data_IF_058984815990
#
_entry.id   IF_058984815990
#
_cell.length_a   1.000
_cell.length_b   1.000
_cell.length_c   1.000
_cell.angle_alpha   90.00
_cell.angle_beta   90.00
_cell.angle_gamma   90.00
#
_symmetry.space_group_name_H-M   'P 1'
#
loop_
_entity.id
_entity.type
_entity.pdbx_description
1 polymer ?
#
# COMPACT_ATOMS: atom_id res chain seq x y z
N UNK A 1 28.52 2.90 -7.81
CA UNK A 1 29.02 2.11 -6.33
C UNK A 1 27.47 1.34 -5.93
N UNK A 2 28.45 0.21 -6.32
CA UNK A 2 27.65 -1.44 -5.71
C UNK A 2 26.86 -1.12 -4.70
N UNK A 3 25.53 -1.33 -4.57
CA UNK A 3 24.62 -1.44 -3.41
C UNK A 3 24.97 -2.82 -3.12
N UNK A 4 25.20 -2.77 -1.58
CA UNK A 4 25.16 -4.01 -0.26
C UNK A 4 24.07 -4.20 -0.58
N UNK A 5 22.83 -4.51 -0.80
CA UNK A 5 21.76 -4.80 -0.74
C UNK A 5 21.85 -6.85 -1.00
N UNK A 6 22.08 -7.31 0.28
CA UNK A 6 22.05 -8.60 0.57
C UNK A 6 20.76 -8.99 1.08
N UNK A 7 20.29 -9.77 0.94
CA UNK A 7 18.44 -9.80 1.60
C UNK A 7 18.68 -10.66 2.73
N UNK A 8 17.79 -9.95 3.59
CA UNK A 8 17.23 -10.22 5.31
C UNK A 8 17.69 -11.74 5.51
N UNK A 9 18.95 -12.03 6.24
CA UNK A 9 18.96 -13.51 6.85
C UNK A 9 18.02 -13.51 7.94
N UNK A 10 17.53 -14.50 7.94
CA UNK A 10 15.98 -14.21 9.25
C UNK A 10 16.51 -15.22 10.22
N UNK A 11 17.69 -15.84 10.23
CA UNK A 11 18.21 -16.58 11.45
C UNK A 11 18.63 -16.75 12.67
N UNK A 12 17.87 -15.70 13.45
CA UNK A 12 17.83 -15.04 14.64
C UNK A 12 17.24 -14.33 15.39
N UNK A 13 15.93 -14.96 15.35
CA UNK A 13 14.63 -14.56 16.23
C UNK A 13 14.37 -15.78 16.83
N UNK A 14 14.67 -15.23 18.53
CA UNK A 14 14.33 -16.39 19.52
C UNK A 14 13.37 -16.19 20.17
N UNK A 15 12.29 -15.04 19.18
CA UNK A 15 10.36 -15.00 19.49
C UNK A 15 9.71 -15.07 18.54
N UNK A 16 9.00 -15.72 18.02
CA UNK A 16 8.22 -15.80 16.86
C UNK A 16 6.58 -15.11 17.73
N UNK A 17 6.68 -13.95 17.82
CA UNK A 17 5.27 -13.51 18.37
C UNK A 17 3.99 -14.00 16.68
N UNK A 18 3.85 -14.82 17.20
CA UNK A 18 2.60 -15.43 16.08
C UNK A 18 1.12 -15.19 17.46
N UNK A 19 0.69 -14.02 17.56
CA UNK A 19 -0.64 -13.75 18.01
C UNK A 19 -1.54 -14.16 16.67
N UNK A 20 -2.50 -14.56 16.79
CA UNK A 20 -3.66 -14.13 16.12
C UNK A 20 -3.87 -12.51 15.79
N UNK A 21 -3.22 -12.62 14.51
CA UNK A 21 -3.48 -10.80 13.84
C UNK A 21 -3.24 -9.65 15.25
N UNK A 22 -2.80 -8.70 15.44
CA UNK A 22 -2.99 -7.86 15.91
C UNK A 22 -2.31 -6.42 15.79
N UNK A 23 -3.59 -6.60 14.50
CA UNK A 23 -3.58 -5.20 13.67
C UNK A 23 -5.17 -4.53 14.38
N UNK A 24 -5.05 -4.10 15.15
CA UNK A 24 -6.62 -3.39 15.64
C UNK A 24 -7.07 -2.07 14.78
N UNK A 25 -5.87 -1.23 14.00
CA UNK A 25 -6.29 -0.32 13.55
C UNK A 25 -5.79 -0.11 11.74
N UNK A 26 -4.44 -0.69 11.15
CA UNK A 26 -4.24 -1.14 10.16
C UNK A 26 -5.67 -1.14 9.29
N UNK A 27 -5.85 -0.74 8.63
CA UNK A 27 -7.18 0.04 7.58
C UNK A 27 -6.55 -1.22 6.40
N UNK A 28 -7.68 -1.89 5.82
CA UNK A 28 -7.49 -2.99 4.67
C UNK A 28 -8.29 -4.05 4.83
N UNK A 29 -8.28 -5.01 3.74
CA UNK A 29 -8.96 -6.24 3.42
C UNK A 29 -7.64 -7.38 4.05
N UNK A 30 -6.80 -7.08 3.64
CA UNK A 30 -5.45 -7.70 3.32
C UNK A 30 -5.48 -8.73 5.10
N UNK A 31 -4.65 -9.69 4.93
CA UNK A 31 -3.88 -10.70 6.25
C UNK A 31 -2.70 -9.58 6.10
N UNK A 32 -2.55 -9.32 7.02
CA UNK A 32 -1.09 -8.19 7.76
C UNK A 32 -1.00 -8.97 9.07
N UNK A 33 0.14 -8.48 9.25
CA UNK A 33 0.82 -8.39 10.32
C UNK A 33 2.63 -6.91 10.73
N UNK A 34 2.03 -6.26 11.75
CA UNK A 34 3.49 -5.60 12.03
C UNK A 34 4.95 -6.51 12.64
N UNK A 35 5.58 -6.48 12.33
CA UNK A 35 7.28 -6.99 12.93
C UNK A 35 8.04 -5.97 13.02
N UNK A 36 8.91 -6.36 14.51
CA UNK A 36 9.81 -5.38 14.99
C UNK A 36 10.80 -6.72 14.17
N UNK A 37 12.00 -5.71 13.57
CA UNK A 37 13.23 -6.33 12.81
C UNK A 37 14.47 -5.42 12.65
N UNK A 38 15.30 -5.59 13.67
CA UNK A 38 16.64 -4.99 13.98
C UNK A 38 15.98 -3.88 14.50
N UNK A 39 15.10 -3.55 15.18
CA UNK A 39 14.62 -2.46 15.85
C UNK A 39 13.81 -1.46 14.95
N UNK A 40 13.34 -2.11 13.65
CA UNK A 40 12.56 -1.39 12.54
C UNK A 40 11.25 -2.09 12.48
N UNK A 41 10.08 -1.25 12.76
CA UNK A 41 8.98 -1.49 12.25
C UNK A 41 8.75 -2.01 10.64
N UNK A 42 8.19 -3.15 10.13
CA UNK A 42 7.84 -3.64 8.90
C UNK A 42 6.36 -4.31 9.09
N UNK A 43 5.41 -3.93 7.71
CA UNK A 43 4.37 -4.53 7.45
C UNK A 43 4.70 -5.85 6.60
N UNK A 44 4.01 -6.47 6.76
CA UNK A 44 3.67 -7.65 6.31
C UNK A 44 2.36 -8.33 5.92
N UNK A 45 2.35 -8.40 4.25
CA UNK A 45 0.70 -8.44 4.06
C UNK A 45 1.05 -9.94 2.83
N UNK A 46 0.07 -10.74 3.45
CA UNK A 46 -0.08 -11.43 2.26
C UNK A 46 -1.20 -11.42 1.12
N UNK A 47 -1.47 -12.28 -0.16
CA UNK A 47 -2.48 -12.53 -0.49
C UNK A 47 -4.12 -12.33 -0.23
N UNK A 48 -4.70 -12.07 -0.52
CA UNK A 48 -6.34 -12.63 -0.63
C UNK A 48 -6.51 -13.78 -1.60
N UNK A 49 -7.48 -15.08 -1.06
CA UNK A 49 -7.78 -15.72 -1.26
C UNK A 49 -9.58 -15.63 -2.25
N UNK A 50 -9.71 -16.40 -3.54
CA UNK A 50 -11.19 -15.61 -3.81
C UNK A 50 -12.26 -16.42 -3.41
N UNK A 51 -13.41 -16.68 -3.82
CA UNK A 51 -14.24 -17.31 -3.33
C UNK A 51 -14.19 -19.03 -4.16
N UNK A 52 -13.45 -18.81 -5.21
CA UNK A 52 -12.84 -20.34 -5.89
C UNK A 52 -11.74 -21.02 -5.21
N UNK A 53 -11.35 -20.10 -4.44
CA UNK A 53 -10.55 -20.70 -3.45
C UNK A 53 -8.59 -20.52 -4.62
N UNK A 54 -9.33 -19.53 -5.30
CA UNK A 54 -7.87 -18.85 -5.88
C UNK A 54 -6.70 -17.56 -5.59
N UNK A 55 -5.78 -17.85 -4.89
CA UNK A 55 -4.52 -17.24 -4.41
C UNK A 55 -4.40 -15.75 -5.37
N UNK A 56 -4.76 -14.98 -5.49
CA UNK A 56 -4.61 -13.24 -5.70
C UNK A 56 -2.40 -13.24 -5.81
N UNK A 57 -2.15 -12.21 -6.89
CA UNK A 57 -1.18 -11.84 -6.34
C UNK A 57 -1.15 -10.39 -6.49
N UNK A 58 -1.72 -10.12 -5.32
CA UNK A 58 -0.99 -8.90 -5.10
C UNK A 58 0.02 -8.52 -3.73
N UNK A 59 0.82 -9.59 -3.29
CA UNK A 59 1.69 -9.54 -2.93
C UNK A 59 3.18 -9.51 -4.01
N UNK A 60 2.78 -10.02 -5.13
CA UNK A 60 3.51 -8.93 -6.55
C UNK A 60 3.26 -8.03 -7.21
N UNK A 61 1.82 -7.69 -7.21
CA UNK A 61 1.71 -6.38 -7.58
C UNK A 61 1.96 -5.11 -6.68
N UNK A 62 2.14 -5.07 -5.99
CA UNK A 62 2.43 -4.10 -4.94
C UNK A 62 3.83 -3.87 -5.10
N UNK A 63 4.76 -5.49 -5.00
CA UNK A 63 6.26 -5.24 -5.10
C UNK A 63 6.49 -4.58 -6.53
N UNK A 64 5.68 -4.90 -7.73
CA UNK A 64 6.37 -4.27 -8.83
C UNK A 64 5.85 -2.95 -8.68
N UNK A 65 4.71 -2.63 -8.60
CA UNK A 65 4.09 -1.40 -8.12
C UNK A 65 5.20 -0.25 -7.98
N UNK A 66 5.39 -0.81 -6.55
CA UNK A 66 6.85 -0.15 -5.76
C UNK A 66 7.76 0.46 -6.69
N UNK A 67 8.21 -0.64 -7.51
CA UNK A 67 9.65 -0.27 -8.54
C UNK A 67 9.24 0.42 -9.55
N UNK A 68 8.31 0.75 -10.01
CA UNK A 68 7.37 1.67 -11.04
C UNK A 68 7.33 2.92 -10.55
N UNK A 69 6.62 3.19 -8.96
CA UNK A 69 6.66 4.37 -8.62
C UNK A 69 8.21 4.75 -7.89
N UNK A 70 9.17 4.59 -7.82
CA UNK A 70 10.52 4.32 -7.50
C UNK A 70 11.41 5.10 -9.05
N UNK A 71 10.23 5.06 -10.04
CA UNK A 71 11.02 5.26 -11.44
C UNK A 71 10.38 6.67 -11.42
N UNK A 72 9.44 7.07 -10.69
CA UNK A 72 8.61 8.40 -11.21
C UNK A 72 8.48 9.32 -10.02
N UNK A 73 8.16 8.79 -8.66
CA UNK A 73 8.24 9.47 -7.98
C UNK A 73 9.72 9.40 -6.72
N UNK A 74 9.85 10.66 -5.87
CA UNK A 74 10.80 10.78 -5.16
C UNK A 74 10.13 10.30 -4.07
N UNK A 75 8.82 10.43 -3.29
CA UNK A 75 8.44 10.13 -1.77
C UNK A 75 7.03 8.84 -2.27
N UNK A 76 7.82 7.81 -2.12
CA UNK A 76 6.86 6.43 -2.27
C UNK A 76 7.28 5.22 -1.49
N UNK A 77 6.67 4.03 -1.04
CA UNK A 77 6.78 3.47 -0.18
C UNK A 77 7.74 1.88 -0.71
N UNK A 78 8.88 1.80 -0.63
CA UNK A 78 9.62 0.60 -0.74
C UNK A 78 8.92 -0.58 -0.73
N UNK A 79 8.17 -1.31 -1.62
CA UNK A 79 7.96 -3.11 -0.99
C UNK A 79 8.87 -4.07 -1.17
N UNK A 80 9.47 -5.30 -0.91
CA UNK A 80 10.28 -5.86 -0.77
C UNK A 80 9.08 -7.68 -0.95
N UNK A 81 9.72 -8.30 -1.92
CA UNK A 81 9.10 -9.96 -1.43
C UNK A 81 10.07 -11.08 -0.42
N UNK A 82 9.35 -11.24 0.61
CA UNK A 82 10.32 -12.56 1.28
C UNK A 82 9.01 -13.96 0.67
N UNK A 83 9.82 -15.07 1.33
CA UNK A 83 9.32 -16.49 1.09
C UNK A 83 9.21 -16.47 2.75
N UNK A 84 7.95 -16.91 3.32
CA UNK A 84 7.84 -17.35 5.18
C UNK A 84 7.12 -18.11 5.23
N UNK A 85 7.32 -19.31 5.77
CA UNK A 85 6.49 -20.70 5.72
C UNK A 85 5.73 -21.10 4.43
N UNK A 86 6.25 -21.23 3.43
CA UNK A 86 5.88 -21.50 2.44
C UNK A 86 4.71 -20.58 1.77
N UNK A 87 4.50 -19.28 1.88
CA UNK A 87 4.04 -17.97 2.07
C UNK A 87 4.81 -17.08 1.39
N UNK A 88 4.64 -16.68 0.11
CA UNK A 88 4.82 -15.43 -0.44
C UNK A 88 4.24 -14.16 -0.08
N UNK A 89 4.95 -13.27 0.60
CA UNK A 89 4.28 -11.88 0.97
C UNK A 89 5.41 -10.77 0.69
N UNK A 90 4.17 -9.58 0.63
CA UNK A 90 5.50 -8.43 0.65
C UNK A 90 5.40 -7.85 1.76
N UNK A 91 6.79 -7.09 2.04
CA UNK A 91 7.16 -6.26 3.00
C UNK A 91 6.98 -4.94 2.91
N UNK A 92 6.69 -3.59 3.90
CA UNK A 92 7.59 -2.36 3.79
C UNK A 92 7.86 -1.92 4.94
N UNK A 93 8.69 -1.02 5.43
CA UNK A 93 8.91 -0.38 6.11
C UNK A 93 7.97 0.88 6.26
N UNK A 94 7.83 0.76 8.35
CA UNK A 94 6.66 1.53 8.49
C UNK A 94 7.17 3.73 8.65
N UNK A 95 5.82 4.27 7.48
CA UNK A 95 6.25 5.75 7.12
C UNK A 95 6.14 6.79 8.09
N UNK A 96 5.14 5.83 9.41
CA UNK A 96 4.77 7.13 10.20
C UNK A 96 5.48 7.05 11.39
N UNK A 97 5.36 7.71 12.97
CA UNK A 97 6.03 7.15 13.85
C UNK A 97 5.29 7.96 14.91
N UNK A 98 5.53 7.83 16.08
CA UNK A 98 4.84 8.78 17.04
C UNK A 98 4.84 10.26 16.67
N UNK A 99 5.74 10.62 16.62
CA UNK A 99 5.50 12.37 15.43
C UNK A 99 4.71 12.43 14.52
N UNK A 100 4.68 11.41 13.79
CA UNK A 100 4.41 11.58 11.96
C UNK A 100 2.92 10.81 12.05
N UNK A 101 1.96 10.92 11.95
CA UNK A 101 0.44 11.08 11.96
C UNK A 101 0.32 10.48 10.50
N UNK A 102 -0.65 9.49 9.72
CA UNK A 102 -0.91 9.73 8.42
C UNK A 102 -2.61 10.21 8.41
N UNK A 103 -3.16 10.77 7.21
CA UNK A 103 -4.11 11.37 7.57
C UNK A 103 -4.66 11.34 6.33
N UNK A 104 -5.63 9.90 6.01
CA UNK A 104 -6.09 9.44 4.65
C UNK A 104 -7.40 10.47 4.49
N UNK A 105 -7.77 10.58 3.41
CA UNK A 105 -8.84 11.54 2.94
C UNK A 105 -10.06 11.05 3.45
N UNK A 106 -10.57 9.98 3.77
CA UNK A 106 -11.31 9.09 4.24
C UNK A 106 -12.08 10.47 5.32
N UNK A 107 -10.68 10.88 5.88
CA UNK A 107 -11.34 11.42 7.37
C UNK A 107 -10.74 12.71 7.51
N UNK A 108 -10.50 13.31 6.05
CA UNK A 108 -10.42 14.83 6.05
C UNK A 108 -11.07 15.95 5.92
N UNK A 109 -12.32 14.89 5.35
CA UNK A 109 -12.94 15.94 5.07
C UNK A 109 -14.65 16.08 5.70
N UNK A 110 -15.84 16.94 5.00
CA UNK A 110 -16.98 16.88 6.08
C UNK A 110 -17.77 15.31 4.91
N UNK A 111 -18.75 14.94 5.66
CA UNK A 111 -19.70 13.86 5.00
C UNK A 111 -20.45 14.28 3.95
N UNK A 112 -20.72 15.62 4.14
CA UNK A 112 -21.52 16.12 2.99
C UNK A 112 -20.76 16.28 1.32
N UNK A 113 -19.26 16.40 1.91
CA UNK A 113 -18.52 16.53 0.62
C UNK A 113 -18.18 15.60 -0.11
N UNK A 114 -18.07 14.16 0.74
CA UNK A 114 -18.38 12.97 -0.32
C UNK A 114 -19.72 12.64 -1.55
N UNK A 115 -20.60 14.12 -0.90
CA UNK A 115 -21.93 13.81 -2.07
C UNK A 115 -21.85 14.18 -3.20
N UNK A 116 -21.11 15.18 -3.39
CA UNK A 116 -20.52 16.24 -4.55
C UNK A 116 -19.02 15.59 -4.84
N UNK A 117 -19.10 14.86 -5.78
CA UNK A 117 -17.62 14.38 -6.23
C UNK A 117 -16.61 15.40 -7.16
N UNK A 118 -17.23 16.85 -7.45
CA UNK A 118 -16.26 17.54 -7.94
C UNK A 118 -15.82 18.78 -7.05
N UNK A 119 -16.88 18.70 -5.67
CA UNK A 119 -16.48 19.48 -4.52
C UNK A 119 -15.15 18.40 -4.23
N UNK A 120 -15.53 17.79 -3.59
CA UNK A 120 -14.42 16.60 -3.19
C UNK A 120 -13.27 16.32 -3.88
N UNK A 121 -13.30 16.50 -5.26
CA UNK A 121 -11.91 16.46 -6.23
C UNK A 121 -11.64 17.83 -6.04
N UNK A 122 -11.79 19.23 -5.57
CA UNK A 122 -11.79 20.74 -5.27
C UNK A 122 -10.89 20.77 -4.18
N UNK A 123 -11.42 20.02 -3.40
CA UNK A 123 -10.65 19.94 -2.40
C UNK A 123 -9.41 19.11 -1.87
N UNK A 124 -9.75 17.72 -2.32
CA UNK A 124 -8.47 17.00 -2.92
C UNK A 124 -7.38 17.90 -3.44
N UNK A 125 -7.34 18.76 -4.42
CA UNK A 125 -6.75 19.81 -5.28
C UNK A 125 -6.08 20.14 -4.21
N UNK A 126 -6.96 21.29 -3.68
CA UNK A 126 -6.18 22.08 -3.02
C UNK A 126 -5.42 21.47 -1.41
N UNK A 127 -6.14 20.45 -0.93
CA UNK A 127 -5.37 19.87 0.22
C UNK A 127 -3.69 19.38 -0.53
N UNK A 128 -3.54 18.67 -1.22
CA UNK A 128 -2.84 17.89 -1.66
C UNK A 128 -1.69 18.52 -2.72
N UNK A 129 -2.12 19.31 -3.56
CA UNK A 129 -2.05 19.82 -4.77
C UNK A 129 -2.77 19.04 -5.96
N UNK A 130 -2.27 20.17 -6.87
CA UNK A 130 -3.43 20.04 -8.27
C UNK A 130 -2.28 18.75 -9.13
N UNK A 131 -1.15 19.09 -9.39
CA UNK A 131 -0.39 18.16 -9.65
C UNK A 131 0.11 16.95 -9.55
N UNK A 132 0.27 16.89 -8.20
CA UNK A 132 0.91 15.88 -7.35
C UNK A 132 -0.56 14.81 -7.69
N UNK A 133 -2.16 15.54 -7.23
CA UNK A 133 -3.27 14.71 -7.39
C UNK A 133 -3.14 13.77 -8.98
N UNK A 134 -2.85 14.33 -9.48
CA UNK A 134 -3.31 14.47 -11.35
C UNK A 134 -2.04 13.25 -11.22
N UNK A 135 -0.41 13.68 -10.97
CA UNK A 135 0.51 12.46 -11.27
C UNK A 135 0.13 11.50 -10.47
N UNK A 136 -0.83 11.16 -9.59
CA UNK A 136 -1.23 9.99 -8.98
C UNK A 136 -1.81 9.28 -9.94
N UNK A 137 -3.31 10.24 -10.57
CA UNK A 137 -3.95 9.65 -11.13
C UNK A 137 -3.15 9.05 -12.33
N UNK A 138 -2.41 9.39 -13.19
CA UNK A 138 -1.86 8.57 -14.27
C UNK A 138 -0.73 7.54 -13.93
N UNK A 139 -0.30 7.75 -12.73
CA UNK A 139 0.13 6.43 -11.87
C UNK A 139 -0.43 5.19 -11.94
N UNK A 140 -2.21 5.45 -11.18
CA UNK A 140 -2.76 4.68 -11.18
C UNK A 140 -3.11 3.86 -12.72
N UNK A 141 -3.40 4.58 -13.30
CA UNK A 141 -4.00 4.57 -14.81
C UNK A 141 -2.55 3.33 -15.28
N UNK A 142 -1.43 3.75 -15.43
CA UNK A 142 -0.06 3.48 -15.78
C UNK A 142 0.31 1.60 -15.32
N UNK A 143 -0.29 1.68 -14.12
CA UNK A 143 -0.22 0.13 -12.92
C UNK A 143 -1.61 -0.33 -13.30
N UNK A 144 -2.60 -0.09 -13.54
CA UNK A 144 -4.31 -0.54 -14.14
C UNK A 144 -4.54 -0.87 -12.48
N UNK A 145 -4.58 0.07 -11.60
CA UNK A 145 -4.71 0.49 -10.17
C UNK A 145 -6.06 0.07 -10.10
N UNK A 146 -6.77 -0.10 -10.00
CA UNK A 146 -8.92 -0.31 -9.70
C UNK A 146 -9.38 -0.49 -7.98
N UNK A 147 -7.97 0.17 -7.41
CA UNK A 147 -8.69 0.11 -5.65
C UNK A 147 -7.90 1.76 -5.07
N UNK A 148 -7.63 2.60 -5.80
CA UNK A 148 -7.00 4.15 -5.58
C UNK A 148 -8.56 4.11 -4.60
N UNK A 149 -8.97 4.38 -3.31
CA UNK A 149 -9.71 5.07 -2.86
C UNK A 149 -9.23 6.35 -1.70
N UNK A 150 -9.87 6.33 -0.88
CA UNK A 150 -9.63 7.69 -0.57
C UNK A 150 -9.08 7.87 1.13
N UNK A 151 -8.68 6.17 1.49
CA UNK A 151 -7.91 5.74 2.44
C UNK A 151 -6.41 5.27 1.76
N UNK A 152 -6.23 5.09 0.79
CA UNK A 152 -4.76 4.68 -0.14
C UNK A 152 -3.91 6.33 -0.14
N UNK A 153 -4.56 7.50 0.14
CA UNK A 153 -3.70 8.32 -0.14
C UNK A 153 -4.31 9.37 0.44
N UNK A 154 -3.39 10.61 1.15
CA UNK A 154 -3.77 11.29 1.73
C UNK A 154 -2.09 12.22 2.64
N UNK A 155 -2.32 13.21 3.77
CA UNK A 155 -1.40 13.42 4.50
C UNK A 155 -0.27 13.06 5.39
N UNK A 156 0.60 13.09 5.78
CA UNK A 156 1.59 13.11 6.70
C UNK A 156 1.81 14.24 7.65
N UNK A 157 1.02 14.34 8.51
CA UNK A 157 0.44 15.42 10.11
C UNK A 157 1.70 15.31 11.26
N UNK A 158 1.64 16.27 11.66
CA UNK A 158 2.60 16.25 12.88
C UNK A 158 1.39 15.57 13.94
N UNK A 159 2.00 14.42 14.60
CA UNK A 159 0.89 13.92 15.93
C UNK A 159 0.86 15.10 17.25
N UNK A 160 1.27 16.03 17.24
CA UNK A 160 1.25 17.09 18.38
C UNK A 160 0.51 18.57 17.60
N UNK A 161 0.73 18.75 16.76
CA UNK A 161 -0.28 20.17 15.82
C UNK A 161 -0.50 19.70 14.96
N UNK A 162 -0.99 18.67 14.34
CA UNK A 162 -1.90 18.31 13.51
C UNK A 162 -1.39 18.67 12.14
N UNK A 163 -0.63 20.12 12.04
CA UNK A 163 -0.16 20.96 10.37
C UNK A 163 0.61 19.49 10.16
N UNK A 164 0.01 19.81 8.22
CA UNK A 164 0.49 18.86 7.50
C UNK A 164 1.97 19.43 7.10
N UNK A 165 2.66 18.37 7.36
CA UNK A 165 4.35 17.98 7.18
C UNK A 165 4.64 18.18 5.79
N UNK A 166 3.90 16.99 4.76
CA UNK A 166 3.64 16.33 3.46
C UNK A 166 2.83 15.62 2.94
N UNK A 167 2.48 15.23 1.74
CA UNK A 167 1.64 13.99 1.11
C UNK A 167 2.34 13.30 1.61
N UNK A 168 1.17 12.07 1.77
CA UNK A 168 1.71 10.83 1.96
C UNK A 168 2.62 9.67 1.02
N UNK A 169 3.60 9.25 1.13
CA UNK A 169 4.24 8.82 0.38
C UNK A 169 3.44 7.62 -0.36
N UNK A 170 3.53 7.54 -1.96
CA UNK A 170 2.59 6.60 -2.63
C UNK A 170 2.81 4.88 -1.90
N UNK A 171 1.61 4.50 -1.61
CA UNK A 171 1.46 3.07 -1.39
C UNK A 171 -0.10 2.48 -1.57
N UNK A 172 0.30 1.16 -1.21
CA UNK A 172 -1.06 0.01 -1.14
C UNK A 172 -1.83 0.29 -2.30
N UNK A 173 -0.76 -0.83 -3.42
CA UNK A 173 -0.79 -0.74 -4.87
C UNK A 173 -1.03 -2.24 -5.16
N UNK A 174 -1.57 -2.82 -3.90
CA UNK A 174 -1.95 -4.73 -4.25
C UNK A 174 -2.89 -4.78 -5.35
N UNK A 175 -3.83 -4.29 -5.90
CA UNK A 175 -5.07 -4.17 -6.34
C UNK A 175 -4.58 -3.25 -7.76
N UNK A 176 -3.47 -3.54 -8.30
CA UNK A 176 -3.10 -3.03 -9.14
C UNK A 176 -2.39 -4.53 -10.44
N UNK A 177 -1.74 -4.23 -11.47
CA UNK A 177 -1.42 -5.15 -12.26
C UNK A 177 -1.80 -6.30 -12.72
N UNK A 178 -3.09 -6.49 -12.54
CA UNK A 178 -3.78 -7.97 -13.07
C UNK A 178 -3.68 -8.73 -11.73
N UNK A 179 -3.96 -7.87 -10.48
CA UNK A 179 -2.93 -9.17 -9.13
C UNK A 179 -4.52 -10.16 -9.57
N UNK A 180 -5.87 -10.18 -10.03
CA UNK A 180 -6.35 -11.33 -10.03
C UNK A 180 -5.87 -12.03 -11.30
N UNK A 181 -5.50 -11.86 -11.86
CA UNK A 181 -5.43 -12.63 -13.39
C UNK A 181 -5.57 -14.38 -13.05
N UNK A 182 -5.42 -14.65 -12.48
CA UNK A 182 -5.52 -16.16 -12.25
C UNK A 182 -6.97 -16.62 -12.83
N UNK A 183 -8.17 -15.57 -12.08
CA UNK A 183 -9.23 -15.51 -12.32
C UNK A 183 -10.01 -15.45 -14.11
N UNK A 184 -9.29 -15.34 -14.93
CA UNK A 184 -9.22 -15.36 -16.28
C UNK A 184 -8.66 -16.64 -16.74
N UNK A 185 -7.47 -17.28 -16.30
CA UNK A 185 -6.97 -18.28 -17.20
C UNK A 185 -7.95 -19.44 -17.70
N UNK A 186 -8.12 -19.58 -18.57
CA UNK A 186 -8.93 -20.53 -19.56
C UNK A 186 -10.53 -19.91 -20.07
N UNK A 187 -10.37 -18.36 -19.87
CA UNK A 187 -11.30 -17.64 -20.08
C UNK A 187 -10.90 -16.44 -21.02
N UNK A 188 -9.52 -16.13 -20.98
CA UNK A 188 -8.73 -15.05 -22.39
C UNK A 188 -8.72 -16.28 -23.42
N UNK A 189 -9.80 -15.61 -24.27
CA UNK A 189 -9.43 -16.18 -25.84
C UNK A 189 -10.23 -16.79 -26.12
N UNK A 190 -11.57 -17.38 -25.73
CA UNK A 190 -12.89 -18.53 -25.73
C UNK A 190 -13.88 -17.34 -26.70
N UNK A 191 -13.08 -17.08 -28.62
CA UNK A 191 -14.40 -16.81 -29.18
C UNK A 191 -15.91 -18.23 -28.93
N UNK A 192 -16.67 -17.44 -28.49
CA UNK A 192 -17.75 -18.32 -28.61
C UNK A 192 -17.97 -18.15 -29.96
#
# INVERSE_FOLDING_TARGET
MLSDDKPLNLNNTTEIFLPSSPDLFTNGELKKTWKKVNKKIYLYKSSSISNQNIQYYEPFAEYLASQVAALLFNDYVKYDLILENNLILNTCKIFTSENVSYLPFSYAFMPNDYLDKNILEEKIKDAYGEEQFEDLMLFDALILNIDRHLGNFGLLVSSNTQEKIKNAPIFDNGKSLIFDFKTYQGKVGKCI
#
